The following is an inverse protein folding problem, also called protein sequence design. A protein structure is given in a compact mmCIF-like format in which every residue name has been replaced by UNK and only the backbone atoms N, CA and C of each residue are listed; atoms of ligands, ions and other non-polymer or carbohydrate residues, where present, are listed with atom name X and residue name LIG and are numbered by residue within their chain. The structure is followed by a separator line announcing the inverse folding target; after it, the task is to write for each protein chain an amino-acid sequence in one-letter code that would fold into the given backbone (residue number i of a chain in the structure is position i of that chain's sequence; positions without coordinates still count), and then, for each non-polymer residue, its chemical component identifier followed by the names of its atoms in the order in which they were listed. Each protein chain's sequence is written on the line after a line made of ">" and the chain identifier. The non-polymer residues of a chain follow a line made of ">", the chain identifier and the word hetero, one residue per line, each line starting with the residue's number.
data_IF_593234269209
#
_entry.id   IF_593234269209
#
_cell.length_a   1.000
_cell.length_b   1.000
_cell.length_c   1.000
_cell.angle_alpha   90.00
_cell.angle_beta   90.00
_cell.angle_gamma   90.00
#
_symmetry.space_group_name_H-M   'P 1'
#
loop_
_entity.id
_entity.type
_entity.pdbx_description
1 polymer ?
#
# COMPACT_ATOMS: atom_id res chain seq x y z
N UNK A 1 34.09 16.52 14.74
CA UNK A 1 33.06 16.62 14.42
C UNK A 1 32.64 15.95 12.84
N UNK A 2 32.57 16.86 12.07
CA UNK A 2 32.41 16.91 10.78
C UNK A 2 32.12 15.19 10.33
N UNK A 3 32.84 14.33 10.58
CA UNK A 3 32.63 13.10 10.16
C UNK A 3 32.06 12.43 11.29
N UNK A 4 31.98 12.59 12.45
CA UNK A 4 30.45 12.34 12.95
C UNK A 4 29.79 12.21 12.70
N UNK A 5 29.17 13.55 12.68
CA UNK A 5 27.85 14.08 11.98
C UNK A 5 27.75 13.53 10.64
N UNK A 6 28.43 13.59 9.58
CA UNK A 6 28.73 12.61 8.34
C UNK A 6 28.17 11.05 8.26
N UNK A 7 28.73 10.73 9.28
CA UNK A 7 28.56 8.98 10.05
C UNK A 7 27.21 9.05 10.11
N UNK A 8 26.46 10.09 11.06
CA UNK A 8 25.15 9.98 11.55
C UNK A 8 24.09 10.51 10.54
N UNK A 9 24.48 11.31 9.58
CA UNK A 9 23.38 11.73 8.68
C UNK A 9 23.37 10.16 7.26
N UNK A 10 24.29 9.32 7.20
CA UNK A 10 24.40 8.22 6.28
C UNK A 10 23.87 7.97 6.84
N UNK A 11 24.28 6.96 8.10
CA UNK A 11 23.74 6.07 9.25
C UNK A 11 21.54 6.13 9.39
N UNK A 12 21.43 7.57 9.35
CA UNK A 12 20.28 7.53 9.10
C UNK A 12 19.67 7.95 8.03
N UNK A 13 20.04 8.25 6.57
CA UNK A 13 19.80 7.75 5.26
C UNK A 13 19.56 6.64 5.41
N UNK A 14 20.47 5.75 5.20
CA UNK A 14 20.03 4.49 5.38
C UNK A 14 18.89 3.66 5.83
N UNK A 15 18.58 4.05 7.61
CA UNK A 15 17.67 3.81 8.13
C UNK A 15 16.83 4.09 7.62
N UNK A 16 16.27 5.20 7.00
CA UNK A 16 14.96 5.71 6.57
C UNK A 16 14.85 4.57 5.27
N UNK A 17 16.34 4.71 4.32
CA UNK A 17 16.26 3.84 2.82
C UNK A 17 15.49 2.60 3.31
N UNK A 18 15.98 1.79 4.07
CA UNK A 18 15.47 0.27 4.55
C UNK A 18 13.63 0.20 5.13
N UNK A 19 13.58 1.19 5.97
CA UNK A 19 12.05 1.60 6.32
C UNK A 19 11.24 1.74 5.22
N UNK A 20 11.66 2.68 4.26
CA UNK A 20 11.04 3.10 3.28
C UNK A 20 11.02 1.80 2.07
N UNK A 21 12.04 0.73 1.97
CA UNK A 21 11.85 -0.44 1.16
C UNK A 21 10.59 -1.19 1.90
N UNK A 22 11.10 -1.36 3.06
CA UNK A 22 10.25 -2.43 3.54
C UNK A 22 8.53 -2.07 3.86
N UNK A 23 8.43 -0.91 3.72
CA UNK A 23 7.09 -0.43 3.83
C UNK A 23 6.25 -0.35 2.32
N UNK A 24 7.08 0.06 1.34
CA UNK A 24 6.40 -0.41 -0.14
C UNK A 24 6.47 -2.00 -0.09
N UNK A 25 7.57 -2.63 0.58
CA UNK A 25 6.89 -4.24 0.77
C UNK A 25 5.75 -4.94 1.22
N UNK A 26 5.57 -4.06 2.00
CA UNK A 26 3.97 -4.45 2.72
C UNK A 26 3.34 -4.04 2.29
N UNK A 27 3.14 -2.79 1.74
CA UNK A 27 2.04 -2.20 1.03
C UNK A 27 1.52 -3.44 -0.50
N UNK A 28 2.50 -3.30 -0.97
CA UNK A 28 2.58 -4.62 -2.04
C UNK A 28 1.69 -5.93 -1.61
N UNK A 29 2.08 -6.51 -0.43
CA UNK A 29 1.76 -7.78 0.37
C UNK A 29 0.01 -7.76 0.42
N UNK A 30 -0.21 -5.91 1.12
CA UNK A 30 -1.57 -5.86 1.76
C UNK A 30 -2.54 -5.61 -0.19
N UNK A 31 -1.74 -4.68 -0.94
CA UNK A 31 -2.58 -4.17 -2.03
C UNK A 31 -2.30 -4.37 -3.11
N UNK A 32 -2.77 -4.62 -4.51
CA UNK A 32 -2.37 -4.37 -5.88
C UNK A 32 -1.54 -3.19 -6.05
N UNK A 33 -0.32 -3.05 -6.58
CA UNK A 33 0.62 -2.34 -6.82
C UNK A 33 -0.62 -1.27 -7.51
N UNK A 34 -0.56 0.39 -7.91
CA UNK A 34 -0.92 1.16 -8.30
C UNK A 34 -2.54 1.41 -8.65
N UNK A 35 -3.05 0.50 -7.00
CA UNK A 35 -4.64 0.76 -6.98
C UNK A 35 -5.05 2.17 -6.72
N UNK A 36 -5.87 2.58 -7.34
CA UNK A 36 -6.41 4.16 -7.08
C UNK A 36 -8.09 4.07 -6.55
N UNK A 37 -8.26 2.65 -6.64
CA UNK A 37 -10.12 2.33 -6.23
C UNK A 37 -9.86 1.26 -5.47
N UNK A 38 -9.85 0.86 -4.48
CA UNK A 38 -10.29 -0.20 -3.80
C UNK A 38 -11.56 -0.52 -2.93
N UNK A 39 -12.46 -1.13 -3.12
CA UNK A 39 -13.36 -1.58 -3.08
C UNK A 39 -13.82 -3.39 -2.45
N UNK A 40 -14.15 -3.45 -1.21
CA UNK A 40 -14.52 -4.45 -0.91
C UNK A 40 -15.97 -4.98 -0.76
N UNK A 41 -16.11 -5.71 -1.32
CA UNK A 41 -17.28 -6.43 -1.37
C UNK A 41 -17.61 -7.35 -0.32
N UNK A 42 -18.81 -7.09 0.22
CA UNK A 42 -18.87 -7.55 1.83
C UNK A 42 -19.91 -8.21 2.03
N UNK A 43 -21.25 -8.10 1.21
CA UNK A 43 -22.12 -8.87 0.99
C UNK A 43 -22.89 -9.44 -0.26
N UNK A 44 -23.51 -10.81 -0.24
CA UNK A 44 -24.57 -11.02 -1.19
C UNK A 44 -25.47 -11.80 -1.19
N UNK A 45 -26.77 -11.17 -1.54
CA UNK A 45 -28.09 -11.41 -1.12
C UNK A 45 -28.24 -13.18 -1.85
N UNK A 46 -27.78 -12.95 -3.00
CA UNK A 46 -27.80 -14.53 -4.05
C UNK A 46 -29.20 -14.49 -4.86
N UNK A 47 -29.49 -13.19 -4.86
CA UNK A 47 -30.65 -12.72 -6.02
C UNK A 47 -30.38 -13.59 -7.67
N UNK A 48 -28.92 -13.06 -7.65
CA UNK A 48 -28.57 -13.93 -9.26
C UNK A 48 -27.39 -14.51 -8.30
N UNK A 49 -27.08 -15.48 -9.78
CA UNK A 49 -25.91 -16.25 -9.55
C UNK A 49 -24.84 -15.83 -9.89
N UNK A 50 -23.67 -16.36 -9.07
CA UNK A 50 -22.05 -16.15 -9.01
C UNK A 50 -21.89 -15.50 -10.83
N UNK A 51 -22.20 -16.79 -11.63
CA UNK A 51 -21.63 -16.33 -13.24
C UNK A 51 -22.29 -15.56 -13.87
N UNK A 52 -23.50 -15.09 -13.10
CA UNK A 52 -24.46 -13.96 -13.78
C UNK A 52 -23.88 -12.36 -13.43
N UNK A 53 -23.40 -12.79 -12.68
CA UNK A 53 -22.75 -11.29 -11.63
C UNK A 53 -21.50 -10.95 -12.39
N UNK A 54 -20.28 -12.21 -12.34
CA UNK A 54 -19.04 -11.89 -13.05
C UNK A 54 -19.94 -11.45 -14.26
N UNK A 55 -20.63 -12.22 -15.04
CA UNK A 55 -20.66 -11.52 -16.79
C UNK A 55 -20.83 -9.52 -16.72
N UNK A 56 -22.03 -9.84 -15.53
CA UNK A 56 -22.42 -8.53 -15.67
C UNK A 56 -21.23 -7.41 -15.50
N UNK A 57 -20.25 -7.88 -14.40
CA UNK A 57 -18.93 -7.16 -13.83
C UNK A 57 -17.92 -7.03 -14.91
N UNK A 58 -17.63 -8.10 -15.75
CA UNK A 58 -17.33 -8.22 -17.01
C UNK A 58 -17.88 -7.02 -18.32
N UNK A 59 -18.98 -7.14 -17.94
CA UNK A 59 -19.74 -6.46 -19.26
C UNK A 59 -19.49 -4.92 -19.06
N UNK A 60 -20.01 -4.30 -17.61
CA UNK A 60 -19.66 -3.08 -17.81
C UNK A 60 -18.01 -2.86 -17.41
N UNK A 61 -17.52 -3.40 -16.86
CA UNK A 61 -15.64 -3.10 -17.07
C UNK A 61 -15.18 -2.98 -19.19
N UNK A 62 -16.23 -3.46 -19.80
CA UNK A 62 -15.89 -3.22 -21.10
C UNK A 62 -16.50 -2.14 -21.40
N UNK A 63 -17.74 -1.79 -21.00
CA UNK A 63 -18.55 -0.31 -21.54
C UNK A 63 -17.68 0.78 -20.65
N UNK A 64 -16.98 0.90 -19.25
CA UNK A 64 -16.55 1.57 -19.32
C UNK A 64 -15.20 2.08 -19.41
N UNK A 65 -14.65 0.96 -20.30
CA UNK A 65 -13.48 0.68 -20.83
C UNK A 65 -12.27 0.65 -19.73
N UNK A 66 -12.21 -0.11 -19.15
CA UNK A 66 -11.42 -0.32 -17.79
C UNK A 66 -11.44 -1.49 -17.37
N UNK A 67 -10.29 -2.24 -16.87
CA UNK A 67 -9.53 -3.54 -15.97
C UNK A 67 -10.30 -3.51 -14.40
N UNK A 68 -10.92 -4.15 -14.29
CA UNK A 68 -11.44 -4.13 -13.06
C UNK A 68 -10.50 -5.84 -12.17
N UNK A 69 -9.85 -5.44 -11.17
CA UNK A 69 -8.73 -6.55 -11.11
C UNK A 69 -10.28 -7.15 -9.41
N UNK A 70 -9.97 -8.41 -9.48
CA UNK A 70 -10.80 -9.01 -8.13
C UNK A 70 -9.37 -9.71 -7.62
N UNK A 71 -9.34 -9.42 -6.33
CA UNK A 71 -7.82 -9.83 -5.69
C UNK A 71 -8.46 -11.21 -4.60
N UNK A 72 -7.68 -11.82 -4.61
CA UNK A 72 -7.70 -12.40 -3.18
C UNK A 72 -6.32 -13.24 -2.20
N UNK A 73 -6.23 -12.75 -0.91
CA UNK A 73 -4.62 -13.25 -0.47
C UNK A 73 -4.60 -14.33 -0.01
N UNK A 74 -3.97 -14.97 -0.31
CA UNK A 74 -3.51 -16.59 0.04
C UNK A 74 -2.08 -16.42 0.76
N UNK A 75 -2.55 -16.82 2.12
CA UNK A 75 -1.44 -16.89 3.07
C UNK A 75 -1.12 -18.01 3.30
N UNK A 76 0.05 -18.62 2.93
CA UNK A 76 1.09 -19.90 3.07
C UNK A 76 2.02 -19.67 3.88
N UNK A 77 2.68 -20.54 4.65
CA UNK A 77 3.75 -21.30 4.97
C UNK A 77 4.94 -19.46 4.55
N UNK A 78 4.57 -18.28 5.33
CA UNK A 78 5.11 -17.46 5.42
C UNK A 78 5.45 -16.53 3.90
N UNK A 79 4.89 -16.68 3.08
CA UNK A 79 4.58 -16.36 1.47
C UNK A 79 3.27 -15.67 1.39
N UNK A 80 2.70 -14.43 0.83
CA UNK A 80 1.51 -14.09 0.65
C UNK A 80 1.49 -14.58 -1.20
N UNK A 81 1.12 -15.15 -1.34
CA UNK A 81 0.53 -15.60 -2.83
C UNK A 81 -0.91 -14.43 -2.98
N UNK A 82 -1.23 -14.12 -4.33
CA UNK A 82 -2.53 -13.27 -4.51
C UNK A 82 -3.32 -14.32 -5.68
N UNK A 83 -4.32 -14.31 -6.18
CA UNK A 83 -4.95 -15.15 -6.79
C UNK A 83 -5.78 -13.89 -7.46
N UNK A 84 -5.76 -14.01 -8.71
CA UNK A 84 -6.44 -12.25 -9.32
C UNK A 84 -6.82 -12.89 -10.50
N UNK A 85 -8.36 -12.39 -10.57
CA UNK A 85 -9.55 -12.57 -11.90
C UNK A 85 -9.01 -11.04 -12.51
N UNK A 86 -8.98 -10.68 -13.37
CA UNK A 86 -9.11 -9.53 -14.00
C UNK A 86 -10.43 -9.38 -15.38
N UNK A 87 -11.31 -8.97 -14.86
CA UNK A 87 -12.24 -8.09 -15.56
C UNK A 87 -12.10 -7.56 -16.79
N UNK A 88 -12.43 -7.77 -18.07
CA UNK A 88 -12.47 -6.99 -19.10
C UNK A 88 -10.58 -7.09 -19.99
N UNK A 89 -10.39 -8.11 -20.05
CA UNK A 89 -8.43 -8.57 -20.08
C UNK A 89 -8.24 -7.45 -20.97
N UNK A 90 -8.86 -7.21 -22.42
CA UNK A 90 -8.09 -6.18 -22.89
C UNK A 90 -7.54 -4.95 -22.23
N UNK A 91 -7.95 -4.05 -21.30
CA UNK A 91 -7.40 -3.38 -20.48
C UNK A 91 -6.12 -3.46 -19.15
N UNK A 92 -6.67 -4.90 -19.49
CA UNK A 92 -5.42 -5.32 -18.48
C UNK A 92 -4.08 -4.79 -18.47
N UNK A 93 -3.24 -4.28 -17.35
CA UNK A 93 -2.25 -3.40 -16.85
C UNK A 93 -1.25 -4.92 -16.72
N UNK A 94 0.20 -5.41 -16.35
CA UNK A 94 0.73 -6.23 -16.63
C UNK A 94 0.72 -6.06 -14.73
N UNK A 95 0.75 -6.82 -13.80
CA UNK A 95 0.98 -6.50 -12.46
C UNK A 95 2.20 -7.23 -12.17
N UNK A 96 3.10 -5.89 -12.16
CA UNK A 96 4.85 -6.29 -11.68
C UNK A 96 4.32 -6.24 -10.16
N UNK A 97 4.55 -7.34 -9.38
CA UNK A 97 4.93 -7.41 -7.96
C UNK A 97 6.38 -7.23 -7.66
N UNK A 98 6.58 -6.04 -6.35
CA UNK A 98 7.12 -5.74 -5.86
C UNK A 98 8.26 -6.26 -5.60
N UNK A 99 8.10 -7.80 -4.71
CA UNK A 99 8.20 -8.69 -4.12
C UNK A 99 8.50 -10.08 -4.99
N UNK A 100 9.55 -10.55 -5.09
CA UNK A 100 10.24 -11.45 -5.90
C UNK A 100 9.41 -12.90 -5.65
N UNK A 101 9.25 -12.83 -4.14
CA UNK A 101 8.48 -14.44 -3.14
C UNK A 101 7.01 -14.05 -3.82
N UNK A 102 6.74 -13.07 -4.13
CA UNK A 102 5.45 -12.80 -4.06
C UNK A 102 4.41 -13.55 -5.72
N UNK A 103 3.63 -14.48 -5.65
CA UNK A 103 3.39 -15.27 -6.81
C UNK A 103 2.07 -14.29 -7.25
N UNK A 104 2.12 -13.97 -8.20
CA UNK A 104 0.51 -13.77 -8.82
C UNK A 104 0.02 -14.94 -9.80
N UNK A 105 -1.33 -15.48 -8.86
CA UNK A 105 -1.52 -16.47 -10.23
C UNK A 105 -2.93 -16.47 -10.64
N UNK A 106 -3.04 -16.18 -11.66
CA UNK A 106 -3.89 -15.42 -12.45
C UNK A 106 -5.13 -16.56 -13.02
N UNK A 107 -6.57 -16.42 -12.42
CA UNK A 107 -7.48 -17.44 -12.33
C UNK A 107 -8.12 -16.93 -13.65
N UNK A 108 -8.28 -18.67 -13.97
CA UNK A 108 -9.55 -18.54 -15.38
C UNK A 108 -10.54 -18.39 -14.46
N UNK A 109 -11.33 -18.41 -15.58
CA UNK A 109 -13.51 -18.44 -15.37
C UNK A 109 -13.47 -19.24 -14.78
N UNK A 110 -13.11 -20.58 -14.69
CA UNK A 110 -13.83 -21.67 -14.03
C UNK A 110 -13.13 -21.84 -12.44
N UNK A 111 -12.27 -21.28 -12.00
CA UNK A 111 -11.30 -20.86 -11.34
C UNK A 111 -12.14 -19.74 -10.11
N UNK A 112 -12.24 -18.65 -11.09
CA UNK A 112 -13.05 -17.79 -10.24
C UNK A 112 -14.38 -17.97 -10.12
N UNK A 113 -15.19 -18.96 -10.37
CA UNK A 113 -16.56 -19.50 -10.22
C UNK A 113 -16.46 -20.27 -8.56
N UNK A 114 -15.22 -20.68 -8.25
CA UNK A 114 -15.13 -21.51 -7.37
C UNK A 114 -14.74 -20.61 -5.98
N UNK A 115 -14.12 -19.28 -6.17
CA UNK A 115 -14.00 -18.11 -5.04
C UNK A 115 -15.40 -17.36 -5.15
N UNK A 116 -15.13 -17.31 -3.46
CA UNK A 116 -16.10 -16.25 -3.03
C UNK A 116 -16.22 -14.93 -3.97
N UNK A 117 -17.86 -14.34 -3.94
CA UNK A 117 -18.20 -13.00 -4.53
C UNK A 117 -17.31 -12.05 -3.69
N UNK A 118 -17.65 -12.30 -2.73
CA UNK A 118 -17.25 -11.53 -1.69
C UNK A 118 -15.67 -11.40 -1.52
N UNK A 119 -15.09 -10.00 -1.06
CA UNK A 119 -13.12 -9.95 -0.89
C UNK A 119 -13.24 -8.65 -1.72
N UNK A 120 -11.78 -8.12 -1.84
CA UNK A 120 -11.28 -6.78 -2.72
C UNK A 120 -11.08 -6.81 -4.35
N UNK A 121 -11.96 -5.72 -4.93
CA UNK A 121 -11.56 -5.58 -5.90
C UNK A 121 -11.13 -4.23 -6.48
N UNK A 122 -10.26 -4.06 -7.41
CA UNK A 122 -9.28 -2.97 -7.36
C UNK A 122 -9.62 -2.53 -8.57
N UNK A 123 -9.03 -1.14 -9.00
CA UNK A 123 -9.49 -0.19 -10.47
C UNK A 123 -8.15 0.42 -9.89
N UNK A 124 -7.63 0.66 -11.41
CA UNK A 124 -6.01 1.22 -11.65
C UNK A 124 -6.27 2.35 -12.23
N UNK A 125 -7.30 2.15 -13.10
CA UNK A 125 -7.79 3.58 -14.17
C UNK A 125 -7.90 4.85 -13.25
N UNK A 126 -7.08 6.03 -13.92
CA UNK A 126 -7.63 7.50 -13.08
C UNK A 126 -8.87 8.08 -12.83
N UNK A 127 -9.10 7.57 -14.00
CA UNK A 127 -10.84 8.37 -14.13
C UNK A 127 -12.15 7.48 -13.83
N UNK A 128 -12.07 6.67 -13.23
CA UNK A 128 -13.09 5.74 -13.13
C UNK A 128 -14.03 6.48 -11.69
N UNK A 129 -15.78 6.32 -11.79
CA UNK A 129 -16.39 6.41 -11.25
C UNK A 129 -16.74 5.12 -10.17
N UNK A 130 -16.16 4.85 -8.74
CA UNK A 130 -16.31 4.08 -8.42
C UNK A 130 -18.09 3.77 -7.50
N UNK A 131 -18.94 5.29 -7.12
CA UNK A 131 -20.24 5.16 -6.84
C UNK A 131 -20.63 4.91 -7.75
N UNK A 132 -20.62 5.16 -9.12
CA UNK A 132 -21.62 4.21 -10.45
C UNK A 132 -21.03 2.61 -10.45
N UNK A 133 -20.29 2.54 -10.14
CA UNK A 133 -19.91 0.47 -9.68
C UNK A 133 -20.11 -0.11 -8.44
N UNK A 134 -20.24 0.64 -7.24
CA UNK A 134 -20.68 0.26 -6.23
C UNK A 134 -22.29 0.34 -6.31
N UNK A 135 -23.19 1.33 -6.71
CA UNK A 135 -24.50 1.20 -7.26
C UNK A 135 -25.04 -0.11 -8.25
N UNK A 136 -23.71 -0.20 -9.55
CA UNK A 136 -24.00 -1.13 -10.62
C UNK A 136 -23.97 -2.79 -9.55
N UNK A 137 -23.11 -2.99 -8.77
CA UNK A 137 -23.32 -4.09 -7.86
C UNK A 137 -24.55 -4.02 -6.59
N UNK A 138 -24.67 -3.24 -6.29
CA UNK A 138 -26.08 -2.70 -5.45
C UNK A 138 -27.48 -3.53 -6.38
N UNK A 139 -27.53 -3.10 -7.49
CA UNK A 139 -28.98 -3.35 -8.44
C UNK A 139 -28.50 -5.05 -8.58
N UNK A 140 -27.52 -5.01 -8.40
CA UNK A 140 -27.62 -7.53 -8.83
C UNK A 140 -27.25 -7.35 -7.50
N UNK A 141 -27.38 -7.09 -5.79
CA UNK A 141 -27.77 -7.72 -4.85
C UNK A 141 -26.26 -7.95 -4.09
N UNK A 142 -25.24 -7.33 -4.35
CA UNK A 142 -24.08 -7.16 -4.25
C UNK A 142 -23.58 -5.90 -3.25
N UNK A 143 -23.46 -6.34 -2.15
CA UNK A 143 -22.71 -5.21 -1.33
C UNK A 143 -21.59 -4.33 -1.15
N UNK A 144 -21.33 -2.94 -1.29
CA UNK A 144 -19.94 -3.12 -1.38
C UNK A 144 -19.38 -1.67 -1.12
N UNK A 145 -18.70 -1.17 -0.63
CA UNK A 145 -17.43 -0.15 -0.39
C UNK A 145 -16.71 0.29 -0.72
N UNK A 146 -16.29 1.22 -1.42
CA UNK A 146 -14.93 1.92 -1.22
C UNK A 146 -14.34 2.01 0.04
N UNK A 147 -12.73 1.99 0.18
CA UNK A 147 -12.14 2.05 1.03
C UNK A 147 -11.25 3.15 0.70
N UNK A 148 -10.76 4.00 1.62
CA UNK A 148 -9.19 4.39 1.88
C UNK A 148 -8.20 3.41 2.29
N UNK A 149 -6.97 3.04 1.64
CA UNK A 149 -5.54 2.60 2.15
C UNK A 149 -5.28 3.13 3.22
N UNK A 150 -5.78 2.87 4.16
CA UNK A 150 -4.87 3.18 5.55
C UNK A 150 -3.36 2.68 5.76
N UNK A 151 -2.26 3.91 4.79
CA UNK A 151 -0.72 3.44 4.53
C UNK A 151 -0.26 3.82 6.17
N UNK A 152 -0.98 4.33 7.19
CA UNK A 152 -0.82 5.16 8.18
C UNK A 152 -0.64 3.59 9.08
N UNK A 153 -1.44 3.02 8.94
CA UNK A 153 -1.50 1.46 9.83
C UNK A 153 -0.81 0.42 9.03
N UNK A 154 -0.55 0.57 8.26
CA UNK A 154 0.36 -0.55 6.95
C UNK A 154 2.19 -0.15 7.87
N UNK A 155 2.62 1.49 7.86
CA UNK A 155 3.26 2.07 8.14
C UNK A 155 3.90 1.47 10.01
N UNK A 156 2.79 1.60 10.90
CA UNK A 156 2.56 1.50 12.36
C UNK A 156 3.23 -0.09 12.60
N UNK A 157 2.13 -0.95 11.60
CA UNK A 157 2.48 -2.60 11.02
C UNK A 157 4.18 -3.16 11.47
N UNK A 158 4.49 -2.30 10.46
CA UNK A 158 6.27 -2.71 9.74
C UNK A 158 6.89 -2.12 10.95
N UNK A 159 6.77 -0.96 11.39
CA UNK A 159 7.87 -0.15 12.68
C UNK A 159 7.93 -1.16 13.62
N UNK A 160 6.39 -1.80 14.18
CA UNK A 160 5.85 -2.79 15.26
C UNK A 160 6.81 -3.86 14.82
N UNK A 161 6.79 -5.08 13.46
CA UNK A 161 6.36 -5.81 13.21
C UNK A 161 8.76 -6.08 13.28
N UNK A 162 9.06 -4.92 13.13
CA UNK A 162 10.48 -5.01 13.16
C UNK A 162 11.16 -4.47 14.10
N UNK A 163 10.59 -4.17 15.01
CA UNK A 163 11.17 -3.52 16.42
C UNK A 163 11.93 -1.78 16.13
N UNK A 164 11.40 -1.48 15.20
CA UNK A 164 12.49 -0.26 15.10
C UNK A 164 11.78 0.87 15.85
N UNK A 165 11.09 0.88 17.05
CA UNK A 165 10.66 1.71 17.79
C UNK A 165 12.02 2.37 18.46
N UNK A 166 12.84 1.36 19.12
CA UNK A 166 13.87 1.15 19.80
C UNK A 166 15.09 2.32 19.31
N UNK A 167 15.68 1.56 17.74
CA UNK A 167 16.68 2.05 16.95
C UNK A 167 16.38 3.52 16.82
N UNK A 168 14.77 3.97 16.56
CA UNK A 168 14.08 5.37 16.27
C UNK A 168 14.93 6.14 17.30
N UNK A 169 14.01 5.85 18.48
CA UNK A 169 14.37 6.71 19.77
C UNK A 169 15.61 6.94 20.06
N UNK A 170 16.47 6.14 19.91
CA UNK A 170 18.16 6.31 20.08
C UNK A 170 18.99 6.95 18.73
N UNK A 171 18.17 7.20 17.98
CA UNK A 171 18.78 8.04 16.76
C UNK A 171 18.47 9.73 17.44
N UNK A 172 17.12 9.54 17.87
CA UNK A 172 17.06 11.20 18.11
C UNK A 172 17.56 11.39 19.07
N UNK A 173 18.00 10.43 20.25
CA UNK A 173 18.41 11.02 21.21
C UNK A 173 20.05 11.08 20.87
N UNK A 174 20.60 10.42 20.14
CA UNK A 174 22.34 10.48 19.56
C UNK A 174 22.32 11.60 18.93
N UNK A 175 21.22 12.70 18.07
CA UNK A 175 21.15 13.71 16.84
C UNK A 175 20.71 14.88 18.33
N UNK A 176 20.44 14.85 19.16
CA UNK A 176 20.09 15.41 20.63
C UNK A 176 21.51 16.04 21.31
N UNK A 177 22.11 14.79 21.44
CA UNK A 177 22.94 15.25 22.47
C UNK A 177 24.34 15.86 21.44
N UNK A 178 24.13 15.01 19.95
CA UNK A 178 24.65 15.97 19.02
C UNK A 178 24.71 17.70 19.05
N UNK A 179 23.60 17.79 18.62
CA UNK A 179 23.34 19.67 18.69
C UNK A 179 23.55 20.25 19.86
N UNK A 180 23.27 19.72 21.27
CA UNK A 180 23.82 20.34 22.71
C UNK A 180 25.41 20.13 22.29
N UNK A 181 26.20 19.27 22.06
CA UNK A 181 27.77 19.25 22.16
C UNK A 181 28.05 20.31 20.61
N UNK A 182 27.72 20.15 19.75
CA UNK A 182 27.78 21.77 19.16
C UNK A 182 27.66 22.53 19.22
N UNK A 183 26.26 23.19 19.74
CA UNK A 183 26.42 24.50 20.36
C UNK A 183 27.33 24.93 21.51
N UNK A 184 27.37 24.30 22.14
CA UNK A 184 28.47 24.10 22.86
C UNK A 184 30.17 24.58 22.80
N UNK A 185 29.98 23.87 21.76
CA UNK A 185 31.69 23.95 21.06
C UNK A 185 31.51 25.18 20.77
N UNK A 186 31.03 25.49 20.13
CA UNK A 186 30.69 26.98 18.87
C UNK A 186 30.37 27.83 19.61
N UNK A 187 29.93 28.20 21.13
CA UNK A 187 29.22 28.90 21.73
C UNK A 187 29.65 29.89 21.45
N UNK A 188 30.62 30.47 21.72
CA UNK A 188 31.69 31.89 21.56
C UNK A 188 31.07 32.38 20.29
N UNK A 189 31.52 31.33 19.01
CA UNK A 189 30.69 31.85 17.53
C UNK A 189 29.72 32.19 17.32
N UNK A 190 28.72 31.44 18.02
CA UNK A 190 27.04 32.22 18.15
C UNK A 190 26.67 33.19 18.92
N UNK A 191 28.12 33.22 20.18
CA UNK A 191 27.69 34.18 20.91
C UNK A 191 28.13 35.72 20.27
N UNK A 192 29.36 35.79 19.20
CA UNK A 192 29.29 36.68 18.92
C UNK A 192 28.71 37.18 17.28
N UNK A 193 27.94 36.00 16.69
CA UNK A 193 26.75 36.55 15.55
C UNK A 193 25.73 36.69 16.34
N UNK A 194 24.83 36.41 17.54
CA UNK A 194 23.97 36.84 18.37
C UNK A 194 24.54 38.46 18.50
N UNK A 195 25.69 38.46 18.75
CA UNK A 195 25.42 40.12 19.40
C UNK A 195 25.70 41.08 18.26
N UNK A 196 26.09 40.50 17.13
CA UNK A 196 25.91 40.60 16.12
C UNK A 196 24.62 40.99 15.16
N UNK A 197 23.59 40.75 16.17
CA UNK A 197 22.07 40.91 15.16
C UNK A 197 21.88 39.59 14.38
N UNK A 198 23.11 38.41 14.02
CA UNK A 198 22.45 37.39 13.31
C UNK A 198 22.07 36.60 14.45
N UNK A 199 20.59 35.81 13.82
CA UNK A 199 19.81 34.90 14.38
C UNK A 199 20.57 33.03 14.05
#
# INVERSE_FOLDING_TARGET
>A
MKWFKLILDVTTFILIAILLFVYTYKENEEILPDTKYPIAVTDWNKKYSKNEIYKRINQFAKNENVAIYKSTSNYTNKNVDKDIYVFNKSKATTITPFNAKYNIHYLSDDELLKKDIKGSYFVKDKNFDVSKFINFLKEYGVTAESYKIDHMMIAVGVIKQMNIEVPLSALLIVYFIYYIFEKNINFKAYAIKYLNGFT
#
